data_IF_606241746922
#
_entry.id   IF_606241746922
#
_cell.length_a   1.000
_cell.length_b   1.000
_cell.length_c   1.000
_cell.angle_alpha   90.00
_cell.angle_beta   90.00
_cell.angle_gamma   90.00
#
_symmetry.space_group_name_H-M   'P 1'
#
loop_
_entity.id
_entity.type
_entity.pdbx_description
1 polymer ?
#
# COMPACT_ATOMS: atom_id res chain seq x y z
N UNK A 1 14.94 15.67 1.16
CA UNK A 1 13.46 14.86 1.49
C UNK A 1 12.11 14.99 0.43
N UNK A 2 11.64 16.04 0.32
CA UNK A 2 10.93 16.62 -0.63
C UNK A 2 10.76 15.73 -2.12
N UNK A 3 12.18 16.08 -3.03
CA UNK A 3 11.98 15.07 -4.51
C UNK A 3 11.98 13.47 -4.26
N UNK A 4 12.35 12.82 -2.45
CA UNK A 4 12.03 11.34 -2.71
C UNK A 4 10.93 11.32 -2.56
N UNK A 5 9.93 11.85 -1.62
CA UNK A 5 8.87 11.56 -1.66
C UNK A 5 7.76 11.63 -2.70
N UNK A 6 8.50 12.62 -3.48
CA UNK A 6 7.11 12.76 -4.82
C UNK A 6 7.51 11.69 -5.45
N UNK A 7 8.75 11.53 -5.41
CA UNK A 7 9.19 10.58 -6.72
C UNK A 7 8.56 8.91 -6.04
N UNK A 8 8.87 8.82 -5.36
CA UNK A 8 8.29 7.34 -4.02
C UNK A 8 6.68 7.18 -4.60
N UNK A 9 5.45 8.05 -4.22
CA UNK A 9 4.26 8.92 -4.99
C UNK A 9 3.93 8.64 -5.92
N UNK A 10 4.59 9.29 -7.03
CA UNK A 10 4.52 8.58 -8.39
C UNK A 10 4.91 7.08 -9.33
N UNK A 11 5.94 6.45 -8.28
CA UNK A 11 6.20 5.36 -8.43
C UNK A 11 4.94 4.42 -7.92
N UNK A 12 4.74 5.06 -6.92
CA UNK A 12 3.37 3.98 -6.04
C UNK A 12 1.81 4.22 -6.89
N UNK A 13 2.25 5.67 -7.62
CA UNK A 13 0.56 5.50 -8.45
C UNK A 13 0.86 4.94 -9.71
N UNK A 14 2.21 4.64 -10.50
CA UNK A 14 1.99 4.30 -11.40
C UNK A 14 2.08 2.53 -11.22
N UNK A 15 2.42 2.12 -9.89
CA UNK A 15 1.92 0.99 -9.43
C UNK A 15 0.42 0.39 -9.10
N UNK A 16 -0.52 1.38 -8.89
CA UNK A 16 -1.64 1.44 -8.47
C UNK A 16 -2.57 1.30 -10.21
N UNK A 17 -2.02 1.90 -10.95
CA UNK A 17 -2.26 2.14 -12.48
C UNK A 17 -2.11 0.82 -13.07
N UNK A 18 -0.83 0.51 -12.81
CA UNK A 18 -0.60 -1.19 -13.41
C UNK A 18 -1.65 -2.11 -12.41
N UNK A 19 -1.71 -2.65 -11.30
CA UNK A 19 -2.01 -3.84 -10.69
C UNK A 19 -3.57 -3.34 -11.11
N UNK A 20 -4.49 -2.16 -11.21
CA UNK A 20 -5.42 -1.78 -11.50
C UNK A 20 -6.04 -2.53 -12.99
N UNK A 21 -4.93 -2.08 -14.03
CA UNK A 21 -5.49 -2.59 -15.79
C UNK A 21 -5.43 -4.84 -15.30
N UNK A 22 -4.34 -4.88 -14.35
CA UNK A 22 -4.33 -6.42 -14.08
C UNK A 22 -5.69 -6.93 -13.50
N UNK A 23 -6.21 -6.70 -12.82
CA UNK A 23 -7.02 -6.63 -12.01
C UNK A 23 -8.62 -6.79 -13.02
N UNK A 24 -9.06 -5.74 -13.95
CA UNK A 24 -9.50 -5.39 -14.84
C UNK A 24 -9.79 -6.70 -15.80
N UNK A 25 -8.51 -6.88 -16.34
CA UNK A 25 -8.04 -7.89 -17.36
C UNK A 25 -8.70 -9.42 -16.69
N UNK A 26 -8.31 -9.61 -15.26
CA UNK A 26 -8.75 -10.29 -14.71
C UNK A 26 -10.20 -10.62 -14.82
N UNK A 27 -11.30 -9.31 -14.59
CA UNK A 27 -12.50 -9.44 -14.65
C UNK A 27 -13.07 -9.87 -15.68
N UNK A 28 -12.68 -9.31 -17.03
CA UNK A 28 -12.85 -9.76 -18.00
C UNK A 28 -12.97 -10.90 -18.53
N UNK A 29 -11.42 -11.74 -18.22
CA UNK A 29 -10.96 -13.43 -18.67
C UNK A 29 -12.13 -13.95 -17.80
N UNK A 30 -12.47 -13.97 -16.73
CA UNK A 30 -13.28 -14.74 -15.93
C UNK A 30 -14.90 -14.49 -16.43
N UNK A 31 -15.52 -13.26 -17.21
CA UNK A 31 -16.64 -13.00 -17.49
C UNK A 31 -16.60 -13.98 -19.12
N UNK A 32 -15.50 -13.85 -19.79
CA UNK A 32 -15.53 -15.19 -21.28
C UNK A 32 -15.67 -16.45 -20.48
N UNK A 33 -15.26 -17.06 -19.43
CA UNK A 33 -15.51 -18.20 -18.91
C UNK A 33 -16.44 -18.89 -18.51
N UNK A 34 -17.26 -17.91 -17.86
CA UNK A 34 -18.75 -17.92 -16.55
C UNK A 34 -19.84 -18.19 -18.02
N UNK A 35 -19.79 -18.58 -19.27
CA UNK A 35 -20.70 -19.27 -19.99
C UNK A 35 -20.68 -20.91 -20.52
N UNK A 36 -19.77 -21.88 -19.99
CA UNK A 36 -20.00 -22.77 -20.27
C UNK A 36 -19.95 -23.58 -18.51
N UNK A 37 -21.55 -23.50 -17.92
CA UNK A 37 -21.42 -24.02 -16.48
C UNK A 37 -20.99 -25.76 -16.46
N UNK A 38 -19.98 -26.04 -16.66
CA UNK A 38 -20.35 -27.71 -16.32
C UNK A 38 -18.25 -27.91 -15.78
N UNK A 39 -18.43 -27.58 -14.34
CA UNK A 39 -17.16 -27.83 -14.08
C UNK A 39 -15.57 -27.50 -14.26
N UNK A 40 -15.36 -26.15 -14.33
CA UNK A 40 -13.90 -25.71 -14.25
C UNK A 40 -13.11 -25.45 -13.04
N UNK A 41 -12.05 -26.18 -12.61
CA UNK A 41 -10.95 -26.21 -11.89
C UNK A 41 -10.35 -24.54 -11.80
N UNK A 42 -10.54 -24.12 -12.99
CA UNK A 42 -9.92 -22.72 -12.92
C UNK A 42 -10.78 -21.72 -12.65
N UNK A 43 -12.09 -21.86 -11.93
CA UNK A 43 -12.17 -20.47 -11.74
C UNK A 43 -12.04 -20.10 -9.72
N UNK A 44 -11.32 -21.53 -9.12
CA UNK A 44 -10.98 -21.03 -7.78
C UNK A 44 -9.95 -20.37 -8.04
N UNK A 45 -8.75 -20.54 -9.23
CA UNK A 45 -7.57 -19.81 -9.40
C UNK A 45 -7.72 -18.62 -10.34
N UNK A 46 -8.60 -18.44 -10.67
CA UNK A 46 -8.97 -17.11 -10.90
C UNK A 46 -9.54 -16.00 -9.56
N UNK A 47 -10.28 -16.81 -9.01
CA UNK A 47 -10.64 -16.00 -7.51
C UNK A 47 -9.79 -15.57 -6.65
N UNK A 48 -8.50 -17.08 -6.22
CA UNK A 48 -7.34 -16.45 -5.45
C UNK A 48 -6.45 -15.18 -6.28
N UNK A 49 -6.78 -15.32 -7.65
CA UNK A 49 -5.64 -14.18 -8.63
C UNK A 49 -6.09 -12.92 -8.22
N UNK A 50 -7.88 -13.01 -8.27
CA UNK A 50 -8.41 -11.76 -8.31
C UNK A 50 -8.17 -10.91 -6.25
N UNK A 51 -8.65 -11.86 -5.76
CA UNK A 51 -8.09 -11.39 -4.25
C UNK A 51 -6.53 -10.97 -3.85
N UNK A 52 -5.77 -11.83 -4.24
CA UNK A 52 -4.40 -11.03 -4.64
C UNK A 52 -3.94 -9.66 -4.84
N UNK A 53 -4.13 -9.69 -6.58
CA UNK A 53 -4.18 -7.89 -7.02
C UNK A 53 -4.80 -6.96 -6.25
N UNK A 54 -6.45 -7.69 -5.53
CA UNK A 54 -7.17 -6.20 -5.08
C UNK A 54 -6.34 -6.32 -3.66
N UNK A 55 -5.72 -7.44 -2.96
CA UNK A 55 -5.00 -6.87 -1.58
C UNK A 55 -3.60 -6.22 -2.11
N UNK A 56 -3.15 -6.42 -2.93
CA UNK A 56 -1.93 -5.50 -3.67
C UNK A 56 -2.46 -4.08 -3.60
N UNK A 57 -3.87 -4.15 -4.65
CA UNK A 57 -4.46 -2.28 -4.86
C UNK A 57 -4.44 -1.77 -3.27
N UNK A 58 -5.01 -2.37 -2.68
CA UNK A 58 -5.00 -1.93 -1.26
C UNK A 58 -4.07 -1.23 -0.32
N UNK A 59 -2.87 -2.17 -0.17
CA UNK A 59 -1.98 -1.55 -0.24
C UNK A 59 -0.79 -0.66 -0.12
N UNK A 60 -0.73 -0.75 -2.27
CA UNK A 60 -0.42 0.46 -2.36
C UNK A 60 -1.21 1.46 -2.40
N UNK A 61 -2.43 1.75 -2.18
CA UNK A 61 -3.28 3.14 -2.38
C UNK A 61 -2.45 3.40 -0.84
N UNK A 62 -3.27 2.28 0.39
CA UNK A 62 -2.42 3.03 1.51
C UNK A 62 -1.49 3.48 1.34
N UNK A 63 -0.24 3.07 1.01
CA UNK A 63 0.99 3.64 0.53
C UNK A 63 1.41 5.11 0.34
N UNK A 64 0.70 5.41 -1.06
CA UNK A 64 0.12 6.73 -1.37
C UNK A 64 -0.36 7.28 -0.48
N UNK A 65 -1.47 7.19 0.22
CA UNK A 65 -1.98 7.80 1.42
C UNK A 65 -0.70 8.55 2.55
N UNK A 66 -0.12 6.99 2.78
CA UNK A 66 1.11 7.48 3.88
C UNK A 66 2.45 8.29 3.48
N UNK A 67 2.58 8.63 1.92
CA UNK A 67 3.16 9.62 1.26
C UNK A 67 2.76 10.83 1.32
N UNK A 68 1.67 10.98 1.04
CA UNK A 68 0.52 12.42 0.85
C UNK A 68 0.94 13.35 2.31
N UNK A 69 0.35 12.29 3.29
CA UNK A 69 -0.18 12.76 4.35
C UNK A 69 2.24 13.35 5.37
N UNK A 70 3.13 12.17 4.75
CA UNK A 70 4.29 12.76 4.71
C UNK A 70 4.77 13.79 3.89
N UNK A 71 4.53 14.21 2.60
CA UNK A 71 4.60 15.84 2.10
C UNK A 71 4.07 16.84 2.86
N UNK A 72 2.81 16.60 3.20
CA UNK A 72 1.93 17.75 4.04
C UNK A 72 2.60 18.15 5.12
N UNK A 73 3.21 17.09 5.98
CA UNK A 73 4.09 17.21 7.45
C UNK A 73 5.50 18.00 6.51
N UNK A 74 5.87 17.99 5.97
CA UNK A 74 7.08 18.57 5.05
C UNK A 74 6.66 19.88 4.75
N UNK A 75 5.92 20.27 4.64
CA UNK A 75 5.23 21.50 4.10
C UNK A 75 4.55 22.04 5.52
N UNK A 76 4.51 21.14 6.64
CA UNK A 76 3.51 22.11 7.91
C UNK A 76 5.20 22.12 8.99
N UNK A 77 6.65 21.76 8.58
CA UNK A 77 7.66 21.62 9.36
C UNK A 77 7.74 20.30 10.37
N UNK A 78 6.57 19.74 10.29
CA UNK A 78 6.45 18.04 11.57
C UNK A 78 6.95 16.73 10.70
N UNK A 79 7.60 16.83 9.77
CA UNK A 79 8.01 16.01 9.07
C UNK A 79 9.27 15.46 10.30
N UNK A 80 8.86 13.74 10.27
CA UNK A 80 10.04 12.69 11.07
C UNK A 80 9.72 13.90 12.68
N UNK A 81 8.24 13.53 12.78
CA UNK A 81 7.84 13.03 14.67
C UNK A 81 6.90 12.10 13.98
N UNK A 82 6.99 11.29 15.51
CA UNK A 82 6.04 10.31 15.56
C UNK A 82 4.55 10.68 15.97
N UNK A 83 3.54 9.96 15.29
CA UNK A 83 2.15 10.44 15.37
C UNK A 83 1.58 10.13 16.66
N UNK A 84 2.24 9.00 17.28
CA UNK A 84 1.67 8.39 18.39
C UNK A 84 2.32 8.98 19.78
N UNK A 85 3.78 9.83 19.90
CA UNK A 85 4.38 10.21 20.95
C UNK A 85 4.71 10.84 20.89
N UNK A 86 4.59 11.71 19.42
CA UNK A 86 5.29 12.64 19.15
C UNK A 86 6.89 12.69 19.24
N UNK A 87 7.84 11.90 19.65
CA UNK A 87 8.94 12.02 19.53
C UNK A 87 9.92 11.81 18.06
N UNK A 88 10.60 12.38 17.64
CA UNK A 88 11.24 12.49 16.61
C UNK A 88 12.10 10.80 16.11
N UNK A 89 11.88 10.89 14.58
CA UNK A 89 11.72 9.64 14.10
C UNK A 89 13.05 9.40 13.71
N UNK A 90 14.02 8.40 13.87
CA UNK A 90 15.59 8.09 13.53
C UNK A 90 15.46 9.20 11.95
N UNK A 91 16.39 9.49 11.90
CA UNK A 91 16.85 9.70 10.25
C UNK A 91 17.23 8.48 9.40
N UNK A 92 17.73 7.83 9.81
CA UNK A 92 18.21 6.40 8.73
C UNK A 92 16.54 5.56 8.93
N UNK A 93 15.46 5.57 9.35
CA UNK A 93 14.36 5.03 9.28
C UNK A 93 13.71 5.92 8.15
N UNK A 94 13.48 7.10 8.03
CA UNK A 94 13.46 8.09 7.31
C UNK A 94 14.05 7.93 5.88
N UNK A 95 15.37 7.71 5.79
CA UNK A 95 15.93 7.54 4.41
C UNK A 95 15.41 6.03 3.99
N UNK A 96 15.59 4.81 4.98
CA UNK A 96 15.18 3.73 4.18
C UNK A 96 13.45 3.38 4.65
N UNK A 97 12.87 4.22 4.97
CA UNK A 97 11.35 4.24 4.74
C UNK A 97 11.06 5.98 4.91
N UNK A 98 10.87 6.88 3.94
CA UNK A 98 10.20 8.27 3.80
C UNK A 98 8.83 8.47 4.31
N UNK A 99 8.27 7.30 4.30
CA UNK A 99 6.51 7.63 4.45
C UNK A 99 6.06 6.58 6.33
N UNK A 100 7.57 6.83 6.96
CA UNK A 100 7.09 6.38 8.21
C UNK A 100 6.73 7.07 8.75
N UNK A 101 5.44 6.99 9.85
CA UNK A 101 4.74 7.77 10.35
C UNK A 101 4.74 7.22 12.15
N UNK A 102 5.43 6.84 12.42
CA UNK A 102 5.84 6.23 13.81
C UNK A 102 7.43 6.18 14.29
N UNK A 103 7.74 6.20 15.27
CA UNK A 103 8.80 5.59 15.75
C UNK A 103 9.35 4.23 16.10
N UNK A 104 10.54 3.73 16.30
CA UNK A 104 10.49 2.17 16.51
C UNK A 104 9.69 1.92 17.37
N UNK A 105 9.83 2.63 18.77
CA UNK A 105 9.29 2.24 20.02
C UNK A 105 7.31 1.98 19.62
N UNK A 106 7.16 2.89 19.02
CA UNK A 106 5.82 3.18 18.72
C UNK A 106 5.15 1.70 17.82
N UNK A 107 6.33 1.56 16.40
CA UNK A 107 6.03 0.70 15.45
C UNK A 107 5.75 -0.85 16.41
N UNK A 108 6.93 -1.01 17.27
CA UNK A 108 7.24 -2.35 17.61
C UNK A 108 5.85 -2.51 18.71
N UNK A 109 5.09 -1.73 19.36
CA UNK A 109 3.74 -1.77 19.97
C UNK A 109 2.58 -2.16 19.05
N UNK A 110 2.20 -1.58 17.92
CA UNK A 110 1.10 -1.68 17.26
C UNK A 110 1.29 -3.05 16.62
N UNK A 111 2.38 -3.44 16.71
CA UNK A 111 2.56 -5.03 16.28
C UNK A 111 1.94 -6.16 17.25
N UNK A 112 1.72 -5.66 18.31
CA UNK A 112 1.31 -6.94 19.81
C UNK A 112 0.14 -6.77 19.83
N UNK A 113 -0.63 -5.95 19.22
CA UNK A 113 -2.43 -5.70 19.43
C UNK A 113 -3.63 -6.51 18.27
N UNK A 114 -2.97 -7.27 17.56
CA UNK A 114 -3.47 -8.02 16.23
C UNK A 114 -4.05 -9.38 16.60
N UNK A 115 -3.83 -10.25 17.69
CA UNK A 115 -4.35 -11.48 17.77
C UNK A 115 -5.01 -11.73 18.59
N UNK A 116 -6.24 -10.90 19.12
CA UNK A 116 -7.35 -11.77 20.25
C UNK A 116 -8.34 -12.22 19.34
#
# INVERSE_FOLDING_TARGET
MRPLLADARDRAVAQIAALSREYEDLLEANALVAVDDEHDPEGASTAFERAHVAALLAAARTHVTDLDLALERLDSGDYGRCEVCGAPIPAERLEVRPAARTCVNCAADTGGRGRS
#
